data_IF_087069666836
#
_entry.id   IF_087069666836
#
_cell.length_a   1.000
_cell.length_b   1.000
_cell.length_c   1.000
_cell.angle_alpha   90.00
_cell.angle_beta   90.00
_cell.angle_gamma   90.00
#
_symmetry.space_group_name_H-M   'P 1'
#
loop_
_entity.id
_entity.type
_entity.pdbx_description
1 polymer ?
#
# COMPACT_ATOMS: atom_id res chain seq x y z
N UNK A 1 -11.48 23.00 2.37
CA UNK A 1 -11.97 22.13 1.00
C UNK A 1 -12.09 21.07 0.83
N UNK A 2 -12.77 20.73 -0.08
CA UNK A 2 -13.72 19.21 -0.35
C UNK A 2 -12.21 18.50 -1.53
N UNK A 3 -11.60 18.02 -0.83
CA UNK A 3 -10.45 16.79 -1.57
C UNK A 3 -10.53 15.59 -1.93
N UNK A 4 -10.76 15.52 -3.47
CA UNK A 4 -10.53 14.29 -3.68
C UNK A 4 -9.18 13.39 -4.12
N UNK A 5 -8.90 11.85 -3.39
CA UNK A 5 -7.43 11.54 -3.47
C UNK A 5 -7.91 10.33 -4.88
N UNK A 6 -7.44 10.45 -5.89
CA UNK A 6 -7.25 8.59 -6.34
C UNK A 6 -6.80 8.23 -6.28
N UNK A 7 -6.87 6.89 -5.57
CA UNK A 7 -5.42 5.95 -4.95
C UNK A 7 -6.02 5.99 -3.63
N UNK A 8 -6.30 4.49 -3.46
CA UNK A 8 -6.08 4.33 -1.57
C UNK A 8 -5.15 3.15 -1.19
N UNK A 9 -3.85 3.81 -2.09
CA UNK A 9 -2.80 3.18 -1.59
C UNK A 9 -1.85 3.46 -0.33
N UNK A 10 -0.82 3.15 -0.10
CA UNK A 10 0.32 4.18 0.93
C UNK A 10 0.32 5.08 0.67
N UNK A 11 0.59 6.11 -0.42
CA UNK A 11 0.72 7.73 -1.14
C UNK A 11 -0.75 7.91 -0.95
N UNK A 12 -1.55 7.73 -1.08
CA UNK A 12 -3.05 8.22 -1.53
C UNK A 12 -3.04 8.42 0.16
N UNK A 13 -3.37 7.07 1.19
CA UNK A 13 -3.25 7.07 2.16
C UNK A 13 -2.47 8.17 3.27
N UNK A 14 -1.27 8.28 3.02
CA UNK A 14 -0.35 9.20 3.84
C UNK A 14 -0.82 11.17 3.22
N UNK A 15 -1.24 11.14 2.35
CA UNK A 15 -1.38 12.13 2.13
C UNK A 15 -3.04 12.96 2.20
N UNK A 16 -4.05 11.71 2.21
CA UNK A 16 -5.54 11.63 3.31
C UNK A 16 -5.29 12.55 4.47
N UNK A 17 -4.27 11.72 5.43
CA UNK A 17 -3.79 12.10 6.84
C UNK A 17 -3.64 13.12 7.00
N UNK A 18 -2.60 13.64 5.93
CA UNK A 18 -1.92 14.95 5.97
C UNK A 18 -3.29 16.39 6.05
N UNK A 19 -3.60 16.13 4.86
CA UNK A 19 -5.38 16.55 4.98
C UNK A 19 -5.98 16.87 5.67
N UNK A 20 -6.26 15.38 5.88
CA UNK A 20 -7.31 15.68 7.38
C UNK A 20 -6.78 16.51 8.46
N UNK A 21 -5.36 16.62 9.08
CA UNK A 21 -5.01 16.98 9.69
C UNK A 21 -4.77 18.13 9.94
N UNK A 22 -5.28 18.63 8.32
CA UNK A 22 -5.13 20.35 7.77
C UNK A 22 -6.50 20.97 8.18
N UNK A 23 -7.65 19.75 8.36
CA UNK A 23 -8.94 19.88 8.82
C UNK A 23 -9.40 20.58 7.28
N UNK A 24 -8.99 19.87 6.26
CA UNK A 24 -9.87 19.40 5.17
C UNK A 24 -10.67 17.96 5.16
N UNK A 25 -11.64 18.16 4.42
CA UNK A 25 -12.94 17.32 4.08
C UNK A 25 -12.22 16.29 2.86
N UNK A 26 -11.63 15.06 3.16
CA UNK A 26 -11.46 14.07 2.15
C UNK A 26 -12.00 13.04 2.29
N UNK A 27 -12.10 12.95 1.16
CA UNK A 27 -12.43 11.52 0.07
C UNK A 27 -11.62 10.81 -0.65
N UNK A 28 -11.52 9.24 -0.35
CA UNK A 28 -10.28 8.53 -1.18
C UNK A 28 -11.40 7.76 -2.28
N UNK A 29 -11.18 7.82 -3.23
CA UNK A 29 -12.12 6.66 -4.37
C UNK A 29 -10.62 5.35 -5.48
N UNK A 30 -11.27 4.39 -4.95
CA UNK A 30 -10.47 3.52 -5.94
C UNK A 30 -11.25 2.74 -6.31
N UNK A 31 -10.23 1.39 -7.30
CA UNK A 31 -11.54 1.20 -8.30
C UNK A 31 -11.50 -0.14 -7.69
N UNK A 32 -10.75 -0.52 -6.67
CA UNK A 32 -9.77 -1.59 -6.11
C UNK A 32 -10.99 -2.02 -5.27
N UNK A 33 -11.91 -3.53 -4.91
CA UNK A 33 -12.47 -3.94 -3.68
C UNK A 33 -12.39 -3.26 -2.27
N UNK A 34 -11.10 -3.68 -2.34
CA UNK A 34 -10.28 -2.67 -0.76
C UNK A 34 -9.19 -2.69 -0.72
N UNK A 35 -8.97 -2.19 0.57
CA UNK A 35 -7.39 -1.40 0.58
C UNK A 35 -6.55 -2.52 0.53
N UNK A 36 -5.17 -2.03 0.19
CA UNK A 36 -4.50 -3.38 0.19
C UNK A 36 -3.91 -4.67 -0.33
N UNK A 37 -5.40 -4.84 -0.79
CA UNK A 37 -5.41 -6.10 -1.74
C UNK A 37 -6.23 -5.94 -3.56
N UNK A 38 -5.49 -6.39 -4.27
CA UNK A 38 -4.34 -7.30 -4.38
C UNK A 38 -2.66 -6.23 -3.89
N UNK A 39 -2.07 -6.98 -3.46
CA UNK A 39 -0.42 -6.24 -3.09
C UNK A 39 0.36 -5.94 -4.50
N UNK A 40 0.17 -4.93 -4.80
CA UNK A 40 1.00 -4.65 -5.80
C UNK A 40 2.82 -4.20 -5.81
N UNK A 41 3.01 -4.12 -4.47
CA UNK A 41 4.28 -3.19 -3.99
C UNK A 41 5.33 -4.05 -3.05
N UNK A 42 5.99 -4.06 -2.73
CA UNK A 42 6.52 -4.87 -1.61
C UNK A 42 6.49 -3.70 -0.33
N UNK A 43 6.36 -4.59 0.78
CA UNK A 43 6.67 -3.88 2.41
C UNK A 43 7.98 -3.72 2.49
N UNK A 44 8.44 -2.77 2.07
CA UNK A 44 10.35 -2.22 2.27
C UNK A 44 9.72 -1.01 2.91
N UNK A 45 10.98 -0.76 4.04
CA UNK A 45 10.98 0.30 4.60
C UNK A 45 12.25 0.61 5.15
N UNK A 46 12.81 2.05 5.04
CA UNK A 46 14.30 2.25 5.32
C UNK A 46 13.88 2.76 6.94
N UNK A 47 12.96 2.98 7.39
CA UNK A 47 13.55 3.63 9.19
C UNK A 47 13.27 4.88 9.32
N UNK A 48 13.12 5.64 7.88
CA UNK A 48 13.23 7.33 8.09
C UNK A 48 12.00 7.67 8.47
N UNK A 49 10.46 7.27 8.40
CA UNK A 49 9.45 7.36 8.88
C UNK A 49 8.88 6.31 9.78
N UNK A 50 8.72 6.70 10.80
CA UNK A 50 7.85 6.12 12.01
C UNK A 50 6.74 5.49 11.78
N UNK A 51 6.61 4.10 11.10
CA UNK A 51 5.61 3.67 10.78
C UNK A 51 4.36 3.12 12.14
N UNK A 52 5.24 2.82 13.07
CA UNK A 52 4.12 3.12 14.12
C UNK A 52 3.49 3.98 14.72
N UNK A 53 3.57 5.40 14.29
CA UNK A 53 2.51 6.30 14.56
C UNK A 53 1.40 6.22 13.56
N UNK A 54 1.66 5.59 12.14
CA UNK A 54 0.36 5.66 11.55
C UNK A 54 0.00 3.93 12.07
N UNK A 55 0.66 3.17 12.21
CA UNK A 55 -0.26 1.70 12.43
C UNK A 55 0.42 1.25 13.53
N UNK A 56 0.03 1.46 14.86
CA UNK A 56 0.85 1.26 15.86
C UNK A 56 0.61 -0.34 16.30
N UNK A 57 -0.09 -1.04 15.94
CA UNK A 57 -0.55 -2.38 15.79
C UNK A 57 0.11 -3.22 14.92
N UNK A 58 1.07 -2.75 14.02
CA UNK A 58 1.75 -3.33 12.52
C UNK A 58 2.83 -4.16 13.47
N UNK A 59 3.53 -5.11 12.97
CA UNK A 59 4.46 -5.82 13.47
C UNK A 59 5.88 -4.98 12.34
N UNK A 60 6.90 -4.86 12.79
CA UNK A 60 8.27 -4.04 11.86
C UNK A 60 9.39 -5.01 11.80
N UNK A 61 10.18 -5.16 10.88
CA UNK A 61 11.17 -5.59 10.81
C UNK A 61 12.12 -4.63 10.63
N UNK A 62 13.85 -4.76 10.53
CA UNK A 62 14.53 -4.45 10.11
C UNK A 62 14.19 -2.92 8.39
N UNK A 63 13.83 -4.06 8.00
CA UNK A 63 13.44 -3.26 6.71
C UNK A 63 11.83 -3.77 5.87
N UNK A 64 11.31 -4.30 6.56
CA UNK A 64 9.90 -4.73 5.76
C UNK A 64 8.52 -4.58 6.92
N UNK A 65 7.77 -5.01 6.51
CA UNK A 65 6.39 -4.98 6.81
C UNK A 65 5.01 -6.18 6.10
N UNK A 66 4.28 -6.17 6.20
CA UNK A 66 2.91 -6.49 5.62
C UNK A 66 2.18 -5.20 5.08
N UNK A 67 2.67 -4.89 3.56
CA UNK A 67 2.03 -3.65 3.44
C UNK A 67 0.64 -3.23 3.30
N UNK A 68 0.08 -4.62 2.71
CA UNK A 68 -1.79 -4.16 3.35
C UNK A 68 -2.29 -3.83 4.32
N UNK A 69 -1.51 -4.92 5.45
CA UNK A 69 -1.96 -4.79 6.59
C UNK A 69 -1.59 -3.05 7.42
N UNK A 70 -0.46 -2.50 6.84
CA UNK A 70 -0.11 -0.91 7.03
C UNK A 70 -1.37 -0.21 6.33
N UNK A 71 -1.70 -0.52 5.18
CA UNK A 71 -2.44 0.30 4.77
C UNK A 71 -4.17 0.29 4.85
N UNK A 72 -4.31 -0.82 5.27
CA UNK A 72 -5.52 -1.49 6.38
C UNK A 72 -5.64 -0.88 7.75
N UNK A 73 -4.37 -0.40 8.50
CA UNK A 73 -4.28 0.06 9.86
C UNK A 73 -4.33 1.28 9.58
N UNK A 74 -4.00 2.22 8.21
CA UNK A 74 -4.07 3.17 8.24
C UNK A 74 -5.41 3.82 7.70
N UNK A 75 -6.18 3.48 6.61
CA UNK A 75 -7.49 3.65 6.82
C UNK A 75 -8.26 3.20 7.69
N UNK A 76 -8.25 2.65 8.50
CA UNK A 76 -9.11 1.72 9.61
C UNK A 76 -8.87 3.65 11.14
N UNK A 77 -7.87 4.00 11.06
CA UNK A 77 -7.59 5.23 12.10
C UNK A 77 -8.12 6.13 11.35
N UNK A 78 -8.43 6.42 10.02
CA UNK A 78 -8.33 7.83 9.43
C UNK A 78 -9.63 7.91 9.39
N UNK A 79 -10.57 8.62 9.99
CA UNK A 79 -12.15 8.81 9.87
C UNK A 79 -13.00 9.66 8.40
N UNK A 80 -12.33 9.19 7.47
CA UNK A 80 -13.03 9.66 6.17
C UNK A 80 -13.79 8.83 5.30
N UNK A 81 -14.46 9.32 4.45
CA UNK A 81 -14.81 8.41 3.39
C UNK A 81 -14.29 7.90 2.12
N UNK A 82 -14.56 6.37 2.04
CA UNK A 82 -14.02 5.64 1.31
C UNK A 82 -14.58 5.13 0.15
N UNK A 83 -14.33 5.29 -1.52
CA UNK A 83 -15.48 5.03 -2.04
C UNK A 83 -14.71 4.15 -2.75
N UNK A 84 -14.41 2.91 -2.24
CA UNK A 84 -14.02 1.69 -3.52
C UNK A 84 -14.92 1.01 -4.33
N UNK A 85 -14.69 -0.01 -4.90
CA UNK A 85 -15.15 0.06 -6.30
C UNK A 85 -15.84 0.82 -7.02
N UNK A 86 -15.07 1.84 -7.44
CA UNK A 86 -16.36 3.41 -7.84
C UNK A 86 -14.68 4.12 -8.75
N UNK A 87 -15.34 4.07 -10.01
CA UNK A 87 -14.38 5.11 -11.12
C UNK A 87 -14.09 6.35 -10.83
N UNK A 88 -13.23 7.25 -10.47
CA UNK A 88 -13.30 8.64 -10.08
C UNK A 88 -14.03 9.18 -11.09
N UNK A 89 -14.47 9.06 -12.46
CA UNK A 89 -15.24 9.94 -13.45
C UNK A 89 -16.93 9.37 -12.99
N UNK A 90 -17.01 8.54 -12.23
CA UNK A 90 -18.63 8.42 -12.14
C UNK A 90 -19.29 9.22 -11.00
N UNK A 91 -18.49 9.80 -10.32
CA UNK A 91 -18.63 10.54 -9.16
C UNK A 91 -19.56 11.77 -9.57
N UNK A 92 -20.80 11.92 -8.89
CA UNK A 92 -21.39 13.33 -9.34
C UNK A 92 -20.92 14.33 -8.36
N UNK A 93 -20.60 14.01 -6.89
CA UNK A 93 -19.88 15.57 -6.30
C UNK A 93 -18.77 16.45 -7.00
N UNK A 94 -18.99 17.61 -6.71
CA UNK A 94 -17.72 18.25 -7.12
C UNK A 94 -17.43 18.16 -5.91
N UNK A 95 -15.84 18.36 -6.24
CA UNK A 95 -14.62 18.55 -5.17
C UNK A 95 -13.73 20.05 -5.84
N UNK A 96 -13.28 20.89 -4.81
CA UNK A 96 -12.49 21.76 -4.79
C UNK A 96 -10.83 21.28 -5.74
N UNK A 97 -10.87 20.45 -5.19
CA UNK A 97 -9.28 20.40 -5.58
C UNK A 97 -9.65 18.19 -5.98
N UNK A 98 -8.71 17.83 -6.71
CA UNK A 98 -8.87 16.47 -6.82
C UNK A 98 -6.76 16.11 -7.36
N UNK A 99 -6.71 15.38 -6.54
CA UNK A 99 -5.16 14.31 -6.05
C UNK A 99 -5.12 13.26 -6.67
N UNK A 100 -4.56 12.74 -7.72
CA UNK A 100 -4.28 11.41 -8.54
C UNK A 100 -3.00 10.75 -7.60
N UNK A 101 -2.92 10.46 -7.05
CA UNK A 101 -1.67 9.57 -5.96
C UNK A 101 -1.18 7.94 -6.63
N UNK A 102 -2.18 7.49 -7.92
CA UNK A 102 -1.94 6.38 -8.07
C UNK A 102 -0.77 6.46 -9.65
N UNK A 103 0.07 5.47 -8.96
CA UNK A 103 1.24 5.66 -10.01
C UNK A 103 1.19 5.29 -11.75
N UNK A 104 1.49 6.07 -12.55
CA UNK A 104 1.61 5.15 -13.89
C UNK A 104 2.68 3.99 -13.91
N UNK A 105 2.47 2.94 -14.59
CA UNK A 105 2.83 1.78 -14.92
C UNK A 105 4.27 2.70 -15.90
N UNK A 106 5.25 2.75 -15.87
CA UNK A 106 7.00 2.88 -16.48
C UNK A 106 6.71 1.56 -17.11
N UNK A 107 5.72 0.22 -17.09
CA UNK A 107 5.90 -0.75 -18.42
C UNK A 107 6.22 -1.50 -17.88
N UNK A 108 7.29 -2.03 -16.81
CA UNK A 108 7.67 -2.70 -15.70
C UNK A 108 6.65 -3.47 -15.33
N UNK A 109 7.34 -4.87 -15.58
CA UNK A 109 6.16 -5.85 -15.09
C UNK A 109 6.86 -6.87 -13.68
N UNK A 110 6.61 -6.71 -12.60
CA UNK A 110 7.23 -6.94 -11.55
C UNK A 110 6.11 -8.27 -10.88
N UNK A 111 7.30 -9.21 -10.65
CA UNK A 111 6.72 -10.64 -10.03
C UNK A 111 6.87 -10.40 -8.45
N UNK A 112 6.01 -10.98 -7.72
CA UNK A 112 5.89 -10.96 -6.04
C UNK A 112 5.70 -12.22 -5.56
N UNK A 113 6.24 -12.73 -4.71
CA UNK A 113 6.15 -14.10 -4.22
C UNK A 113 6.02 -14.14 -2.43
N UNK A 114 5.63 -15.13 -1.57
CA UNK A 114 5.86 -14.98 -0.39
C UNK A 114 6.65 -16.46 0.15
N UNK A 115 7.89 -16.59 0.70
CA UNK A 115 7.79 -17.96 0.89
C UNK A 115 8.52 -17.54 2.32
N UNK A 116 8.99 -18.98 3.17
CA UNK A 116 9.39 -19.23 4.58
C UNK A 116 10.87 -18.85 4.75
N UNK A 117 11.18 -17.75 5.31
CA UNK A 117 13.05 -16.95 5.77
C UNK A 117 13.88 -18.10 5.64
N UNK A 118 14.85 -18.15 5.33
CA UNK A 118 15.75 -19.27 4.81
C UNK A 118 15.37 -19.66 3.22
N UNK A 119 14.53 -19.45 2.65
CA UNK A 119 13.82 -20.19 1.75
C UNK A 119 13.85 -19.45 0.86
N UNK A 120 14.25 -18.42 0.34
CA UNK A 120 14.28 -16.99 -0.39
C UNK A 120 14.98 -16.98 -1.81
N UNK A 121 14.58 -16.96 -3.13
CA UNK A 121 15.85 -17.49 -4.10
C UNK A 121 16.30 -15.66 -3.90
N UNK A 122 17.52 -16.14 -5.02
CA UNK A 122 17.89 -14.50 -4.95
C UNK A 122 17.33 -13.66 -6.31
N UNK A 123 16.39 -12.48 -5.58
CA UNK A 123 15.92 -11.74 -6.23
C UNK A 123 16.12 -10.49 -6.03
N UNK A 124 15.54 -9.36 -7.07
CA UNK A 124 16.25 -7.53 -6.44
C UNK A 124 15.42 -7.42 -5.46
N UNK A 125 14.37 -7.16 -5.26
CA UNK A 125 13.74 -6.85 -3.52
C UNK A 125 13.67 -7.99 -2.72
N UNK A 126 13.86 -8.30 -1.47
CA UNK A 126 13.58 -8.92 -0.47
C UNK A 126 13.29 -8.08 0.65
N UNK A 127 12.14 -8.48 1.53
CA UNK A 127 11.75 -7.89 2.41
C UNK A 127 11.47 -8.70 3.73
N UNK A 128 11.46 -8.58 4.84
CA UNK A 128 11.54 -9.73 5.55
C UNK A 128 10.27 -9.15 6.58
N UNK A 129 9.52 -10.14 7.06
CA UNK A 129 8.35 -10.16 8.17
C UNK A 129 8.47 -10.25 9.10
N UNK A 130 7.74 -10.19 10.13
CA UNK A 130 8.05 -10.50 11.55
C UNK A 130 7.38 -11.97 11.97
N UNK A 131 6.60 -12.49 11.11
CA UNK A 131 6.20 -13.79 11.07
C UNK A 131 6.83 -14.82 10.92
N UNK A 132 8.02 -14.17 10.02
CA UNK A 132 9.13 -15.28 9.60
C UNK A 132 8.94 -15.80 8.05
N UNK A 133 8.55 -14.66 7.58
CA UNK A 133 8.11 -14.74 6.08
C UNK A 133 8.96 -14.14 5.48
N UNK A 134 9.33 -13.83 4.17
CA UNK A 134 9.65 -12.84 3.15
C UNK A 134 9.00 -12.44 1.84
N UNK A 135 8.65 -11.40 1.96
CA UNK A 135 8.14 -11.62 0.05
C UNK A 135 9.79 -11.07 -0.66
N UNK A 136 9.40 -11.58 -2.24
CA UNK A 136 10.58 -11.59 -3.00
C UNK A 136 9.91 -11.19 -3.77
N UNK A 137 11.01 -9.97 -4.54
CA UNK A 137 10.25 -9.12 -5.77
C UNK A 137 11.27 -9.28 -6.81
N UNK A 138 10.82 -9.19 -7.98
CA UNK A 138 11.76 -9.36 -9.49
C UNK A 138 11.27 -9.11 -10.81
N UNK A 139 11.36 -8.79 -11.54
CA UNK A 139 11.27 -7.93 -12.97
C UNK A 139 11.28 -9.28 -13.85
N UNK A 140 11.93 -10.73 -13.22
CA UNK A 140 12.05 -12.27 -14.10
C UNK A 140 10.86 -12.59 -13.38
N UNK A 141 10.07 -13.61 -13.91
CA UNK A 141 9.38 -14.27 -13.52
C UNK A 141 9.95 -15.32 -12.16
N UNK A 142 9.15 -16.20 -11.38
CA UNK A 142 10.02 -15.90 -9.88
C UNK A 142 10.53 -17.57 -9.84
N UNK A 143 11.48 -18.08 -9.77
CA UNK A 143 11.90 -19.21 -9.21
C UNK A 143 11.44 -20.23 -8.57
N UNK A 144 11.38 -21.29 -9.12
CA UNK A 144 11.06 -22.53 -8.25
C UNK A 144 11.27 -22.40 -6.91
N UNK A 145 10.49 -22.47 -5.58
CA UNK A 145 11.11 -22.17 -4.84
C UNK A 145 10.65 -23.77 -4.03
N UNK A 146 11.55 -24.30 -2.99
CA UNK A 146 10.96 -25.64 -2.30
C UNK A 146 10.12 -24.99 -1.01
N UNK A 147 9.14 -26.04 -1.11
CA UNK A 147 7.57 -25.99 -0.37
C UNK A 147 7.27 -24.88 -1.10
N UNK A 148 7.03 -24.09 -1.83
CA UNK A 148 5.94 -23.25 -2.70
C UNK A 148 5.88 -21.69 -2.18
N UNK A 149 5.61 -21.02 -3.14
CA UNK A 149 5.42 -19.66 -2.74
C UNK A 149 3.80 -19.30 -1.84
#
# INVERSE_FOLDING_TARGET
MKILIIGADLVGLSCAKKLFEDNHKVTIVDNRAEIGNPQERPGLHSGIVDLTSYAPQIQLTENGCRRPWLEKSMAQRLPIKYLLRTEPTSLPEEFDLTIDTRCESDGDQWFGGVTLQGREPQTEIIANRADGTVECWTRNPLPEVEGGW
#
